data_IF_346656882701
#
_entry.id   IF_346656882701
#
_cell.length_a   1.000
_cell.length_b   1.000
_cell.length_c   1.000
_cell.angle_alpha   90.00
_cell.angle_beta   90.00
_cell.angle_gamma   90.00
#
_symmetry.space_group_name_H-M   'P 1'
#
loop_
_entity.id
_entity.type
_entity.pdbx_description
1 polymer ?
#
# COMPACT_ATOMS: atom_id res chain seq x y z
N UNK A 1 -19.30 9.61 9.38
CA UNK A 1 -19.47 8.05 9.40
C UNK A 1 -17.63 7.90 9.19
N UNK A 2 -17.35 6.69 9.58
CA UNK A 2 -16.30 6.35 9.29
C UNK A 2 -15.87 4.77 8.77
N UNK A 3 -15.00 4.67 8.03
CA UNK A 3 -14.93 3.25 6.87
C UNK A 3 -13.29 3.26 6.47
N UNK A 4 -13.15 2.03 6.85
CA UNK A 4 -11.82 1.43 6.57
C UNK A 4 -11.23 1.03 5.23
N UNK A 5 -10.65 1.39 4.33
CA UNK A 5 -9.83 1.10 3.09
C UNK A 5 -10.16 -0.11 2.89
N UNK A 6 -10.01 -1.75 3.93
CA UNK A 6 -10.36 -2.86 3.57
C UNK A 6 -11.78 -2.87 3.43
N UNK A 7 -12.65 -1.91 4.14
CA UNK A 7 -13.99 -2.15 3.87
C UNK A 7 -14.41 -1.75 2.57
N UNK A 8 -13.60 -0.62 2.32
CA UNK A 8 -13.92 0.08 0.82
C UNK A 8 -14.05 -1.13 -0.30
N UNK A 9 -12.94 -2.29 -0.54
CA UNK A 9 -13.27 -3.25 -1.02
C UNK A 9 -14.08 -4.31 -0.82
N UNK A 10 -14.87 -4.50 0.26
CA UNK A 10 -15.32 -5.67 1.02
C UNK A 10 -17.26 -5.53 -0.13
N UNK A 11 -17.46 -6.87 0.19
CA UNK A 11 -18.90 -7.24 -0.26
C UNK A 11 -19.53 -7.59 0.50
N UNK A 12 -20.85 -7.66 0.57
CA UNK A 12 -21.79 -8.22 1.24
C UNK A 12 -22.37 -9.53 1.12
N UNK A 13 -22.94 -10.14 1.69
CA UNK A 13 -23.25 -11.56 1.58
C UNK A 13 -24.11 -11.62 0.68
N UNK A 14 -24.78 -10.46 0.19
CA UNK A 14 -25.71 -10.23 -0.93
C UNK A 14 -25.40 -10.07 -2.25
N UNK A 15 -24.43 -9.73 -1.97
CA UNK A 15 -23.48 -9.31 -3.61
C UNK A 15 -23.32 -7.82 -3.58
N UNK A 16 -23.75 -7.07 -2.82
CA UNK A 16 -23.26 -5.62 -2.78
C UNK A 16 -22.24 -4.97 -2.86
N UNK A 17 -21.70 -3.74 -2.99
CA UNK A 17 -20.53 -3.54 -2.75
C UNK A 17 -20.41 -2.45 -1.56
N UNK A 18 -19.86 -2.30 -0.86
CA UNK A 18 -19.68 -1.53 0.41
C UNK A 18 -19.60 0.11 -0.44
N UNK A 19 -18.69 0.13 -1.44
CA UNK A 19 -18.44 1.51 -1.64
C UNK A 19 -20.04 1.54 -2.85
N UNK A 20 -20.53 0.84 -3.31
CA UNK A 20 -21.88 1.19 -3.43
C UNK A 20 -22.85 2.00 -2.33
N UNK A 21 -22.85 1.28 -1.46
CA UNK A 21 -23.48 1.41 0.01
C UNK A 21 -23.35 2.73 0.19
N UNK A 22 -21.95 2.83 0.40
CA UNK A 22 -21.66 4.70 0.73
C UNK A 22 -21.96 5.32 -0.24
N UNK A 23 -21.82 5.14 -1.60
CA UNK A 23 -21.83 6.37 -2.51
C UNK A 23 -23.56 6.62 -2.79
N UNK A 24 -24.47 5.51 -2.74
CA UNK A 24 -25.80 5.63 -2.25
C UNK A 24 -25.80 6.29 -0.69
N UNK A 25 -25.31 6.45 0.32
CA UNK A 25 -25.67 6.83 1.74
C UNK A 25 -25.12 8.50 1.84
N UNK A 26 -24.00 9.01 0.98
CA UNK A 26 -23.52 10.28 0.86
C UNK A 26 -24.86 11.03 0.28
N UNK A 27 -25.17 10.04 -1.35
CA UNK A 27 -26.03 10.59 -1.92
C UNK A 27 -25.24 11.33 -3.27
N UNK A 28 -26.15 11.55 -4.69
CA UNK A 28 -25.20 12.41 -5.75
C UNK A 28 -24.89 13.30 -6.15
N UNK A 29 -25.77 14.49 -4.58
CA UNK A 29 -25.14 15.59 -4.37
C UNK A 29 -24.41 16.28 -3.24
N UNK A 30 -23.95 14.98 -2.59
CA UNK A 30 -23.05 15.28 -1.83
C UNK A 30 -22.00 16.34 -1.80
N UNK A 31 -22.11 17.30 -1.15
CA UNK A 31 -21.02 18.82 -1.32
C UNK A 31 -19.95 18.86 -0.04
N UNK A 32 -20.30 17.28 1.09
CA UNK A 32 -19.27 17.83 2.33
C UNK A 32 -17.80 17.29 2.17
N UNK A 33 -17.26 16.98 2.89
CA UNK A 33 -15.43 16.23 2.87
C UNK A 33 -15.45 15.24 3.20
N UNK A 34 -14.65 14.97 2.39
CA UNK A 34 -14.18 13.19 2.14
C UNK A 34 -12.71 13.21 2.56
N UNK A 35 -12.13 12.79 4.00
CA UNK A 35 -10.91 12.78 4.63
C UNK A 35 -10.47 11.45 4.29
N UNK A 36 -9.44 11.17 3.16
CA UNK A 36 -8.50 9.73 3.07
C UNK A 36 -7.33 9.80 3.86
N UNK A 37 -7.42 9.14 5.38
CA UNK A 37 -6.77 9.12 6.53
C UNK A 37 -5.56 8.03 6.26
N UNK A 38 -4.34 8.40 6.02
CA UNK A 38 -3.13 7.20 5.67
C UNK A 38 -3.48 6.65 4.14
N UNK A 39 -3.95 7.78 3.21
CA UNK A 39 -4.07 7.64 1.81
C UNK A 39 -3.22 7.04 0.88
N UNK A 40 -1.87 6.97 1.35
CA UNK A 40 -0.77 6.38 0.90
C UNK A 40 -1.13 4.89 0.57
N UNK A 41 -2.01 4.38 1.35
CA UNK A 41 -2.92 3.13 1.23
C UNK A 41 -3.18 2.81 -0.25
N UNK A 42 -3.51 3.67 -0.88
CA UNK A 42 -3.96 3.63 -2.48
C UNK A 42 -3.09 4.13 -3.70
N UNK A 43 -1.52 4.16 -3.20
CA UNK A 43 -0.67 4.47 -3.99
C UNK A 43 -0.53 3.36 -5.20
N UNK A 44 -0.44 2.14 -5.05
CA UNK A 44 -0.45 1.30 -5.84
C UNK A 44 -1.78 1.07 -6.74
N UNK A 45 -2.10 2.38 -7.15
CA UNK A 45 -3.21 2.46 -8.50
C UNK A 45 -2.63 2.01 -9.80
N UNK A 46 -1.56 2.41 -9.87
CA UNK A 46 -0.58 2.20 -11.29
C UNK A 46 0.91 1.47 -10.71
N UNK A 47 1.08 -0.03 -11.00
CA UNK A 47 1.73 -0.61 -10.79
C UNK A 47 3.08 -0.23 -11.71
N UNK A 48 4.29 -0.34 -11.08
CA UNK A 48 5.87 -0.57 -11.83
C UNK A 48 5.31 -1.62 -12.77
N UNK A 49 5.88 -1.32 -14.09
CA UNK A 49 6.39 -2.17 -14.65
C UNK A 49 6.70 -4.22 -14.58
N UNK A 50 6.02 -4.52 -14.59
CA UNK A 50 5.54 -5.96 -14.19
C UNK A 50 5.01 -6.29 -13.17
N UNK A 51 4.10 -5.74 -12.64
CA UNK A 51 3.11 -6.02 -11.68
C UNK A 51 2.08 -5.79 -11.59
N UNK A 52 0.92 -7.25 -12.03
CA UNK A 52 0.03 -7.07 -12.56
C UNK A 52 -1.24 -7.36 -11.87
N UNK A 53 -1.44 -5.96 -10.86
CA UNK A 53 -2.60 -5.40 -10.68
C UNK A 53 -2.88 -4.14 -10.42
N UNK A 54 -3.66 -3.28 -10.70
CA UNK A 54 -3.68 -2.48 -9.72
C UNK A 54 -4.23 -2.71 -8.29
N UNK A 55 -4.07 -1.91 -7.05
CA UNK A 55 -4.78 -1.88 -5.84
C UNK A 55 -6.20 -2.09 -6.29
N UNK A 56 -7.34 -2.98 -5.58
CA UNK A 56 -8.40 -2.33 -5.33
C UNK A 56 -8.91 -1.47 -4.59
N UNK A 57 -8.07 -1.21 -3.54
CA UNK A 57 -8.51 -0.10 -2.67
C UNK A 57 -7.94 1.50 -3.49
N UNK A 58 -7.15 1.79 -4.38
CA UNK A 58 -7.04 2.80 -5.17
C UNK A 58 -8.18 2.62 -6.72
N UNK A 59 -8.67 1.91 -6.48
CA UNK A 59 -9.44 1.68 -7.94
C UNK A 59 -11.21 2.44 -7.26
N UNK A 60 -11.15 1.70 -5.98
CA UNK A 60 -12.03 2.21 -5.46
C UNK A 60 -12.09 3.47 -4.51
N UNK A 61 -10.92 3.49 -4.49
CA UNK A 61 -11.20 5.76 -3.76
C UNK A 61 -11.24 6.29 -5.29
N UNK A 62 -10.53 5.70 -6.70
CA UNK A 62 -11.27 6.62 -7.71
C UNK A 62 -12.62 6.96 -7.89
N UNK A 63 -12.97 5.57 -7.85
CA UNK A 63 -14.25 5.45 -8.27
C UNK A 63 -15.20 6.54 -7.01
N UNK A 64 -14.83 6.36 -5.92
CA UNK A 64 -15.50 7.16 -4.58
C UNK A 64 -15.63 9.06 -4.84
N UNK A 65 -14.33 9.06 -5.63
CA UNK A 65 -14.12 10.64 -6.26
C UNK A 65 -14.64 10.84 -7.12
N UNK A 66 -14.96 9.99 -7.99
CA UNK A 66 -15.99 10.39 -9.83
C UNK A 66 -17.31 9.89 -8.92
N UNK A 67 -17.56 9.17 -8.57
CA UNK A 67 -19.13 9.22 -8.22
C UNK A 67 -19.49 10.24 -7.24
N UNK A 68 -18.71 10.94 -6.04
CA UNK A 68 -19.17 12.29 -5.57
C UNK A 68 -18.39 13.23 -6.12
N UNK A 69 -19.01 14.14 -6.95
CA UNK A 69 -17.65 15.29 -7.94
C UNK A 69 -17.92 16.49 -7.23
N UNK A 70 -18.99 16.69 -6.01
CA UNK A 70 -19.25 18.30 -5.30
C UNK A 70 -18.67 17.66 -3.89
N UNK A 71 -18.28 16.75 -3.52
CA UNK A 71 -17.53 16.34 -2.94
C UNK A 71 -15.99 16.87 -2.32
N UNK A 72 -15.81 17.30 -1.59
CA UNK A 72 -14.95 18.05 -1.15
C UNK A 72 -13.88 16.93 -0.52
N UNK A 73 -12.31 16.67 -1.18
CA UNK A 73 -11.31 16.13 -0.82
C UNK A 73 -10.18 16.38 -0.17
N UNK A 74 -9.76 15.70 0.83
CA UNK A 74 -8.45 15.65 1.57
C UNK A 74 -7.45 14.48 1.39
N UNK A 75 -6.33 15.04 1.12
CA UNK A 75 -5.29 13.53 1.06
C UNK A 75 -4.70 13.57 2.38
N UNK A 76 -4.60 12.97 3.77
CA UNK A 76 -3.78 13.19 4.63
C UNK A 76 -2.66 11.97 4.54
N UNK A 77 -1.45 12.07 4.96
CA UNK A 77 -0.68 10.45 4.69
C UNK A 77 0.83 11.24 4.92
N UNK A 78 1.60 10.87 6.13
CA UNK A 78 3.19 10.95 6.64
C UNK A 78 3.66 10.56 5.42
N UNK A 79 3.72 9.62 4.26
CA UNK A 79 4.36 9.03 3.41
C UNK A 79 3.65 9.31 1.70
N UNK A 80 2.51 10.29 1.75
CA UNK A 80 1.62 9.88 0.56
C UNK A 80 2.14 10.42 -0.98
N UNK A 81 3.47 10.59 -1.35
CA UNK A 81 3.65 11.06 -2.28
C UNK A 81 5.70 10.57 -2.03
N UNK A 82 6.40 9.51 -2.30
CA UNK A 82 7.34 8.87 -2.09
C UNK A 82 8.09 9.07 -3.44
N UNK A 83 7.09 8.90 -4.73
CA UNK A 83 7.33 8.59 -6.43
C UNK A 83 6.16 9.36 -6.84
N UNK A 84 6.20 10.17 -8.27
CA UNK A 84 5.64 10.57 -8.52
C UNK A 84 4.26 10.00 -9.47
N UNK A 85 4.63 8.54 -9.40
CA UNK A 85 3.57 7.23 -9.75
C UNK A 85 2.27 7.33 -8.25
N UNK A 86 2.82 7.42 -6.94
CA UNK A 86 2.10 6.94 -6.26
C UNK A 86 1.10 8.42 -6.33
N UNK A 87 1.29 9.24 -6.93
CA UNK A 87 -0.04 10.27 -6.58
C UNK A 87 -1.57 9.74 -7.41
N UNK A 88 -1.32 9.02 -8.07
CA UNK A 88 -2.58 8.76 -9.39
C UNK A 88 -3.40 8.58 -8.93
N UNK A 89 -3.99 8.22 -7.17
CA UNK A 89 -5.65 7.93 -7.00
C UNK A 89 -6.09 9.39 -6.48
N UNK A 90 -4.67 10.67 -6.51
CA UNK A 90 -5.08 11.88 -5.91
C UNK A 90 -5.74 12.88 -6.72
N UNK A 91 -6.67 12.34 -7.71
CA UNK A 91 -7.29 12.96 -8.70
C UNK A 91 -8.09 14.81 -8.74
N UNK A 92 -8.20 14.62 -7.16
CA UNK A 92 -9.04 16.14 -6.94
C UNK A 92 -7.65 17.02 -6.65
N UNK A 93 -6.68 16.78 -6.84
CA UNK A 93 -5.56 17.92 -6.83
C UNK A 93 -5.21 19.07 -7.51
N UNK A 94 -5.95 18.61 -8.78
CA UNK A 94 -6.14 19.27 -10.34
C UNK A 94 -4.94 19.52 -11.12
N UNK A 95 -3.75 18.82 -10.67
CA UNK A 95 -2.29 19.01 -11.35
C UNK A 95 -2.71 17.85 -12.84
N UNK A 96 -3.60 17.26 -13.61
CA UNK A 96 -3.97 16.81 -14.40
C UNK A 96 -5.51 16.82 -14.82
N UNK A 97 -6.01 16.54 -15.99
CA UNK A 97 -6.93 16.38 -16.41
C UNK A 97 -7.47 17.98 -17.42
N UNK A 98 -9.09 18.00 -17.56
CA UNK A 98 -9.84 19.21 -18.11
C UNK A 98 -9.11 20.49 -17.54
N UNK A 99 -8.88 21.93 -17.87
CA UNK A 99 -8.62 22.80 -17.66
C UNK A 99 -7.01 23.03 -17.07
N UNK A 100 -5.82 22.14 -16.62
CA UNK A 100 -4.48 21.55 -16.85
C UNK A 100 -4.05 21.52 -17.81
N UNK A 101 -2.40 22.12 -17.60
CA UNK A 101 -1.41 21.55 -18.51
C UNK A 101 -1.03 19.82 -19.18
N UNK A 102 -1.17 19.49 -18.19
CA UNK A 102 -1.48 17.38 -18.60
C UNK A 102 -2.47 17.11 -19.08
N UNK A 103 -2.64 16.68 -19.92
CA UNK A 103 -4.14 16.29 -20.28
C UNK A 103 -5.24 15.12 -19.75
N UNK A 104 -3.56 14.17 -19.03
CA UNK A 104 -4.09 13.25 -18.03
C UNK A 104 -2.73 12.75 -16.78
N UNK A 105 -2.97 11.85 -16.32
CA UNK A 105 -1.69 11.31 -15.28
C UNK A 105 -0.99 10.91 -16.10
N UNK A 106 -0.59 10.31 -17.20
CA UNK A 106 0.42 9.57 -18.32
C UNK A 106 0.79 10.79 -18.31
N UNK A 107 0.78 11.80 -19.33
CA UNK A 107 1.27 12.63 -19.76
C UNK A 107 1.78 13.73 -18.37
N UNK A 108 1.99 14.23 -17.36
CA UNK A 108 2.02 14.52 -16.00
C UNK A 108 3.38 13.87 -15.63
N UNK A 109 2.71 12.48 -15.44
CA UNK A 109 4.24 11.29 -15.23
C UNK A 109 5.28 11.19 -15.85
N UNK A 110 5.05 11.08 -17.37
CA UNK A 110 5.94 11.12 -18.18
C UNK A 110 7.26 12.47 -17.72
N UNK A 111 6.74 13.27 -17.88
CA UNK A 111 7.54 14.88 -17.57
C UNK A 111 7.81 15.02 -16.83
N UNK A 112 7.41 14.63 -15.03
CA UNK A 112 8.04 14.88 -14.47
C UNK A 112 9.12 13.74 -13.86
N UNK A 113 8.99 12.38 -14.74
CA UNK A 113 9.73 11.44 -14.87
C UNK A 113 11.49 11.54 -15.56
N UNK A 114 10.84 11.94 -16.81
CA UNK A 114 11.90 12.82 -17.50
C UNK A 114 12.71 14.16 -17.05
N UNK A 115 12.24 15.13 -16.10
CA UNK A 115 12.90 15.90 -15.40
C UNK A 115 13.14 15.74 -14.27
N UNK A 116 13.31 14.46 -13.47
CA UNK A 116 13.22 14.06 -12.50
C UNK A 116 12.89 15.01 -11.29
N UNK A 117 13.94 15.02 -9.89
CA UNK A 117 13.42 15.79 -8.84
C UNK A 117 12.50 17.37 -9.21
N UNK A 118 13.67 18.13 -9.56
CA UNK A 118 13.56 19.40 -10.20
C UNK A 118 12.35 19.78 -11.03
N UNK A 119 11.40 19.07 -11.35
CA UNK A 119 9.79 18.91 -11.51
C UNK A 119 8.84 18.78 -10.63
N UNK A 120 9.49 17.57 -9.90
CA UNK A 120 8.68 17.24 -8.88
C UNK A 120 8.24 18.60 -7.52
N UNK A 121 10.00 19.16 -7.40
CA UNK A 121 10.02 20.21 -6.39
C UNK A 121 9.08 21.66 -7.03
N UNK A 122 9.03 21.78 -8.59
CA UNK A 122 8.40 22.81 -8.84
C UNK A 122 6.64 22.52 -9.12
N UNK A 123 6.02 21.00 -8.57
CA UNK A 123 4.99 20.84 -8.29
C UNK A 123 4.61 21.06 -7.40
N UNK A 124 5.78 20.51 -5.73
CA UNK A 124 5.46 20.99 -4.86
C UNK A 124 4.72 22.16 -4.28
N UNK A 125 5.72 23.36 -4.93
CA UNK A 125 5.65 24.35 -4.55
C UNK A 125 4.81 25.07 -5.30
N UNK A 126 4.63 24.44 -6.41
CA UNK A 126 2.74 25.74 -6.93
C UNK A 126 1.70 24.89 -6.10
N UNK A 127 1.91 23.88 -5.40
CA UNK A 127 1.12 23.34 -5.01
C UNK A 127 0.74 23.98 -3.35
N UNK A 128 1.93 23.90 -2.91
CA UNK A 128 2.14 24.98 -1.43
C UNK A 128 1.21 26.29 -1.85
N UNK A 129 1.76 27.03 -2.95
CA UNK A 129 1.42 28.40 -3.27
C UNK A 129 0.26 28.41 -3.73
N UNK A 130 -0.85 26.94 -4.24
CA UNK A 130 -2.04 27.36 -3.83
C UNK A 130 -2.51 26.77 -2.79
N UNK A 131 -2.29 26.09 -2.04
CA UNK A 131 -2.85 25.88 -0.83
C UNK A 131 -3.46 24.50 -0.74
N UNK A 132 -2.96 23.61 -1.97
CA UNK A 132 -3.23 22.51 -2.22
C UNK A 132 -2.39 21.31 -1.37
N UNK A 133 -1.38 21.57 -0.67
CA UNK A 133 -0.08 21.26 -0.24
C UNK A 133 0.33 21.86 1.12
N UNK A 134 -0.08 21.37 2.01
CA UNK A 134 1.14 21.06 3.26
C UNK A 134 1.58 20.32 4.03
N UNK A 135 2.95 20.64 4.42
CA UNK A 135 3.89 19.21 4.75
C UNK A 135 4.20 20.20 5.97
N UNK A 136 4.20 19.51 7.55
CA UNK A 136 5.34 20.41 8.01
C UNK A 136 6.04 19.07 8.55
N UNK A 137 7.88 19.32 9.54
CA UNK A 137 8.65 18.58 9.95
C UNK A 137 8.70 18.69 11.42
N UNK A 138 8.19 17.76 12.01
CA UNK A 138 8.04 17.64 13.13
C UNK A 138 9.48 18.11 14.14
N UNK A 139 10.15 19.29 14.50
CA UNK A 139 11.29 19.39 15.26
C UNK A 139 11.86 17.92 15.99
N UNK A 140 12.97 17.75 15.34
CA UNK A 140 13.61 16.74 16.41
C UNK A 140 14.65 17.55 17.47
N UNK A 141 14.38 18.77 17.80
CA UNK A 141 14.55 19.07 19.19
C UNK A 141 14.15 18.57 20.36
N UNK A 142 14.47 18.21 21.29
CA UNK A 142 14.71 16.58 22.46
C UNK A 142 14.37 15.72 21.98
N UNK A 143 14.58 14.65 21.21
CA UNK A 143 14.33 13.83 20.38
C UNK A 143 16.03 12.82 20.27
N UNK A 144 16.15 12.34 21.21
CA UNK A 144 17.42 11.35 21.45
C UNK A 144 17.21 9.47 20.73
N UNK A 145 18.11 9.59 19.88
CA UNK A 145 17.82 8.17 19.02
C UNK A 145 18.90 7.51 19.76
N UNK A 146 18.68 6.21 20.55
CA UNK A 146 19.81 5.07 20.89
C UNK A 146 19.38 3.96 20.24
N UNK A 147 20.31 3.12 19.64
CA UNK A 147 20.67 2.18 19.22
C UNK A 147 21.01 1.01 20.11
N UNK A 148 20.41 0.32 21.10
CA UNK A 148 20.04 -0.42 21.86
C UNK A 148 20.64 -2.31 21.52
N UNK A 149 21.40 -2.68 21.18
CA UNK A 149 21.83 -3.89 20.40
C UNK A 149 22.13 -5.08 21.38
N UNK A 150 20.84 -5.98 21.30
CA UNK A 150 20.49 -6.93 22.11
C UNK A 150 21.28 -8.42 21.85
N UNK A 151 22.20 -8.70 22.22
CA UNK A 151 23.01 -10.28 21.93
C UNK A 151 22.25 -11.31 22.28
N UNK A 152 22.04 -12.20 20.95
CA UNK A 152 21.71 -13.78 20.85
C UNK A 152 22.06 -14.56 22.11
N UNK A 153 21.55 -14.29 22.61
CA UNK A 153 21.55 -15.73 23.72
C UNK A 153 21.84 -17.02 22.92
N UNK A 154 22.62 -17.99 23.44
CA UNK A 154 23.18 -19.54 23.03
C UNK A 154 21.48 -20.32 23.03
N UNK A 155 20.78 -20.03 24.16
CA UNK A 155 19.20 -20.68 24.27
C UNK A 155 18.36 -20.30 22.78
N UNK A 156 18.58 -18.94 22.40
CA UNK A 156 17.78 -18.57 20.93
C UNK A 156 18.29 -18.82 19.84
N UNK A 157 19.72 -19.00 20.00
CA UNK A 157 20.18 -19.58 18.49
C UNK A 157 20.04 -20.88 18.61
N UNK A 158 19.75 -21.91 19.69
CA UNK A 158 19.63 -23.17 19.59
C UNK A 158 18.09 -23.49 19.18
N UNK A 159 16.79 -22.36 19.51
CA UNK A 159 15.63 -22.23 19.18
C UNK A 159 15.87 -22.10 17.60
N UNK A 160 16.58 -21.12 17.22
CA UNK A 160 16.93 -20.46 15.57
C UNK A 160 16.89 -21.45 14.62
N UNK A 161 17.98 -22.32 15.00
CA UNK A 161 18.83 -23.41 14.91
C UNK A 161 17.87 -24.68 13.98
N UNK A 162 17.16 -25.09 15.40
CA UNK A 162 16.00 -25.87 15.24
C UNK A 162 15.13 -25.57 14.88
N UNK A 163 14.69 -24.10 14.57
CA UNK A 163 13.45 -24.01 13.74
C UNK A 163 14.08 -23.93 12.28
N UNK A 164 15.20 -23.50 12.07
CA UNK A 164 15.47 -24.08 10.53
C UNK A 164 16.00 -25.01 9.84
N UNK A 165 16.14 -26.03 10.74
CA UNK A 165 16.33 -27.67 10.51
C UNK A 165 14.91 -27.83 10.18
N UNK A 166 14.12 -27.45 11.20
CA UNK A 166 12.41 -28.22 11.01
C UNK A 166 11.68 -27.30 9.42
N UNK A 167 11.86 -26.00 8.91
CA UNK A 167 11.60 -26.01 7.64
C UNK A 167 12.44 -26.10 6.27
N UNK A 168 13.92 -26.68 6.50
CA UNK A 168 14.09 -27.69 5.83
C UNK A 168 13.94 -28.55 6.00
N UNK A 169 13.60 -29.62 6.63
CA UNK A 169 13.32 -30.93 6.51
C UNK A 169 11.77 -30.93 5.86
N UNK A 170 10.95 -30.01 6.80
CA UNK A 170 9.62 -29.67 5.83
C UNK A 170 9.77 -28.93 4.34
N UNK A 171 10.50 -28.61 3.74
CA UNK A 171 10.67 -28.01 2.32
C UNK A 171 11.38 -29.53 1.58
N UNK A 172 11.71 -30.32 2.16
CA UNK A 172 12.74 -31.43 1.76
C UNK A 172 10.76 -32.50 1.25
N UNK A 173 9.97 -32.44 2.40
CA UNK A 173 9.07 -33.42 2.26
C UNK A 173 7.72 -32.56 1.30
N UNK A 174 7.81 -31.25 1.46
CA UNK A 174 6.80 -30.55 0.33
C UNK A 174 7.12 -30.92 -0.96
N UNK A 175 8.98 -30.79 -1.34
CA UNK A 175 9.28 -31.22 -2.87
C UNK A 175 8.72 -32.55 -2.97
N UNK A 176 9.23 -33.55 -2.31
CA UNK A 176 8.42 -34.88 -2.33
C UNK A 176 7.15 -34.98 -2.72
N UNK A 177 6.58 -34.60 -1.71
CA UNK A 177 4.90 -34.77 -2.15
C UNK A 177 4.44 -33.88 -3.04
N UNK A 178 5.36 -33.04 -3.84
CA UNK A 178 5.09 -31.87 -5.32
C UNK A 178 5.39 -33.01 -6.17
N UNK A 179 6.45 -33.84 -6.17
CA UNK A 179 7.30 -34.52 -7.12
C UNK A 179 6.39 -35.51 -7.97
N UNK A 180 5.75 -36.21 -6.72
CA UNK A 180 4.55 -37.02 -6.67
C UNK A 180 2.93 -36.66 -7.19
N UNK A 181 2.60 -35.36 -7.10
CA UNK A 181 1.89 -34.57 -7.36
C UNK A 181 1.78 -34.20 -8.36
N UNK A 182 3.14 -33.54 -9.09
CA UNK A 182 2.78 -33.10 -10.14
C UNK A 182 2.20 -33.43 -11.65
N UNK A 183 1.89 -34.44 -11.68
CA UNK A 183 1.38 -34.52 -12.92
C UNK A 183 0.36 -34.38 -13.18
N UNK A 184 -0.49 -33.30 -12.53
CA UNK A 184 -1.80 -33.04 -13.04
C UNK A 184 -2.21 -31.52 -12.98
N UNK A 185 -1.15 -30.65 -12.41
CA UNK A 185 -1.57 -28.83 -12.48
C UNK A 185 -0.26 -28.41 -11.93
N UNK A 186 0.60 -28.11 -13.31
CA UNK A 186 1.75 -26.77 -12.67
C UNK A 186 1.63 -25.36 -11.89
N UNK A 187 0.42 -24.94 -12.18
CA UNK A 187 -0.44 -24.13 -12.06
C UNK A 187 -0.51 -24.07 -10.09
N UNK A 188 -1.07 -24.94 -9.92
CA UNK A 188 -1.17 -25.17 -8.11
C UNK A 188 0.44 -25.30 -7.42
N UNK A 189 1.35 -25.77 -8.43
CA UNK A 189 2.35 -26.09 -7.70
C UNK A 189 2.87 -24.45 -7.53
N UNK A 190 3.15 -23.58 -8.10
CA UNK A 190 3.69 -22.26 -8.30
C UNK A 190 2.96 -21.47 -7.12
N UNK A 191 1.53 -21.69 -6.97
CA UNK A 191 1.05 -21.33 -5.85
C UNK A 191 1.19 -21.45 -4.37
N UNK A 192 1.25 -22.93 -4.06
CA UNK A 192 2.20 -23.80 -3.74
C UNK A 192 3.06 -23.10 -2.48
N UNK A 193 4.38 -22.89 -3.17
CA UNK A 193 5.31 -22.52 -2.90
C UNK A 193 4.94 -21.22 -2.50
N UNK A 194 4.36 -20.42 -2.75
CA UNK A 194 4.65 -18.77 -2.80
C UNK A 194 3.85 -18.77 -1.41
N UNK A 195 2.80 -19.54 -1.21
CA UNK A 195 2.26 -19.54 0.48
C UNK A 195 3.46 -20.11 1.62
N UNK A 196 4.10 -21.55 0.51
CA UNK A 196 4.76 -22.06 1.72
C UNK A 196 5.96 -20.98 2.55
N UNK A 197 6.68 -20.21 1.12
CA UNK A 197 7.66 -19.09 1.53
C UNK A 197 6.81 -17.73 2.22
N UNK A 198 5.75 -17.81 2.23
CA UNK A 198 5.20 -16.68 2.79
C UNK A 198 4.76 -17.00 4.22
N UNK A 199 4.72 -18.15 4.63
CA UNK A 199 4.47 -18.52 5.83
C UNK A 199 5.69 -18.86 6.31
N UNK A 200 7.08 -19.35 6.08
CA UNK A 200 8.22 -19.30 6.55
C UNK A 200 9.02 -18.19 6.81
N UNK A 201 8.45 -16.64 5.61
CA UNK A 201 9.10 -15.58 6.28
C UNK A 201 8.50 -15.12 7.70
N UNK A 202 7.08 -15.50 7.69
CA UNK A 202 6.39 -14.95 8.55
C UNK A 202 6.68 -15.61 10.07
N UNK A 203 7.29 -16.68 9.66
CA UNK A 203 7.19 -17.49 11.17
C UNK A 203 8.90 -16.72 11.21
N UNK A 204 10.06 -16.82 10.94
CA UNK A 204 11.21 -16.10 11.27
C UNK A 204 10.74 -14.86 11.85
N UNK A 205 10.12 -14.02 10.85
CA UNK A 205 9.52 -12.73 11.59
C UNK A 205 9.42 -12.61 12.90
N UNK A 206 8.22 -13.41 12.91
CA UNK A 206 7.57 -13.34 14.60
C UNK A 206 9.00 -13.72 15.70
N UNK A 207 9.55 -15.21 15.33
CA UNK A 207 10.30 -15.80 15.81
C UNK A 207 11.80 -14.77 16.42
N UNK A 208 11.88 -13.65 15.67
CA UNK A 208 12.72 -12.96 15.77
C UNK A 208 12.43 -11.45 16.66
N UNK A 209 11.08 -11.55 16.38
CA UNK A 209 10.37 -10.11 17.45
C UNK A 209 9.94 -10.57 18.58
N UNK A 210 9.75 -11.81 18.59
CA UNK A 210 9.63 -12.55 20.15
C UNK A 210 10.86 -12.55 21.49
N UNK A 211 12.18 -12.27 20.59
CA UNK A 211 13.34 -12.01 21.33
C UNK A 211 13.17 -11.11 21.96
N UNK A 212 12.87 -9.88 21.24
CA UNK A 212 12.46 -8.25 21.86
C UNK A 212 12.09 -8.41 23.05
N UNK A 213 11.02 -8.95 23.46
CA UNK A 213 10.44 -8.71 23.94
C UNK A 213 11.12 -9.44 25.51
N UNK A 214 11.81 -8.81 26.46
CA UNK A 214 11.89 -9.35 27.58
C UNK A 214 10.90 -10.10 28.80
N UNK A 215 10.92 -11.43 28.53
CA UNK A 215 10.24 -11.65 29.62
C UNK A 215 10.22 -11.50 31.04
#
# INVERSE_FOLDING_TARGET
>A
MFATYASLVGKSKTGESRLQQLIEWFGEKYDGCIIFDECHRAKNLCPKSGSNASSMIGKCVVELQRALPNARIVYASATGATEPRNMAYMERLGLWGRGTVFSDFAAFLDIVNKRGMGAMELVAMDMKRCGLYIARQLSFYGVDFNVHEVPLTLEYKKIYDEAVAFWTELQAQFTRAFELLAAQNKKSYKNAWTHFYSASQRFFKHLCIAVKVSS
#
